data_IF_947217079525
#
_entry.id   IF_947217079525
#
_cell.length_a   1.000
_cell.length_b   1.000
_cell.length_c   1.000
_cell.angle_alpha   90.00
_cell.angle_beta   90.00
_cell.angle_gamma   90.00
#
_symmetry.space_group_name_H-M   'P 1'
#
loop_
_entity.id
_entity.type
_entity.pdbx_description
1 polymer ?
#
# COMPACT_ATOMS: atom_id res chain seq x y z
N UNK A 1 -7.37 4.88 -20.67
CA UNK A 1 -8.02 5.71 -19.73
C UNK A 1 -9.36 4.78 -19.25
N UNK A 2 -9.34 4.83 -18.29
CA UNK A 2 -10.55 4.45 -17.25
C UNK A 2 -11.30 4.89 -16.53
N UNK A 3 -13.14 5.33 -16.34
CA UNK A 3 -13.72 5.80 -15.46
C UNK A 3 -13.89 5.77 -14.13
N UNK A 4 -13.03 5.69 -12.89
CA UNK A 4 -13.63 4.82 -12.18
C UNK A 4 -13.86 5.98 -10.51
N UNK A 5 -15.36 5.64 -10.12
CA UNK A 5 -16.36 6.45 -9.88
C UNK A 5 -16.06 7.92 -10.25
N UNK A 6 -15.86 8.56 -9.57
CA UNK A 6 -15.61 10.09 -10.20
C UNK A 6 -14.60 10.56 -10.53
N UNK A 7 -13.32 9.69 -11.18
CA UNK A 7 -11.81 10.16 -11.07
C UNK A 7 -11.72 9.47 -12.73
N UNK A 8 -10.72 9.97 -13.56
CA UNK A 8 -10.38 9.53 -14.75
C UNK A 8 -8.87 8.94 -14.63
N UNK A 9 -9.24 7.72 -14.78
CA UNK A 9 -7.79 7.02 -14.58
C UNK A 9 -7.30 6.97 -15.85
N UNK A 10 -5.65 7.22 -15.75
CA UNK A 10 -4.84 7.01 -17.08
C UNK A 10 -4.96 5.49 -17.60
N UNK A 11 -5.05 4.36 -16.82
CA UNK A 11 -5.34 3.19 -16.64
C UNK A 11 -5.98 2.54 -16.04
N UNK A 12 -6.76 0.96 -16.09
CA UNK A 12 -7.27 0.40 -15.25
C UNK A 12 -6.49 -0.55 -14.09
N UNK A 13 -5.13 -0.29 -14.32
CA UNK A 13 -3.59 -0.84 -13.55
C UNK A 13 -3.89 0.09 -12.27
N UNK A 14 -3.84 -0.64 -10.99
CA UNK A 14 -3.56 0.05 -9.72
C UNK A 14 -2.70 -1.02 -8.68
N UNK A 15 -2.37 -0.40 -7.72
CA UNK A 15 -1.19 -1.64 -6.67
C UNK A 15 -1.91 -1.62 -5.28
N UNK A 16 -2.22 -2.88 -4.80
CA UNK A 16 -2.85 -2.92 -3.77
C UNK A 16 -2.63 -3.04 -2.92
N UNK A 17 -3.28 -2.78 -1.36
CA UNK A 17 -2.94 -2.21 -0.24
C UNK A 17 -1.98 -3.64 0.66
N UNK A 18 -1.45 -2.93 1.44
CA UNK A 18 0.01 -4.04 1.81
C UNK A 18 1.00 -3.68 1.40
N UNK A 19 1.06 -3.10 -0.01
CA UNK A 19 3.03 -3.06 -0.39
C UNK A 19 3.21 -1.81 0.29
N UNK A 20 2.78 -0.44 -0.59
CA UNK A 20 2.67 0.73 0.50
C UNK A 20 2.15 0.87 1.85
N UNK A 21 2.37 0.34 2.86
CA UNK A 21 2.00 0.55 4.13
C UNK A 21 1.77 1.48 4.95
N UNK A 22 2.59 2.62 4.64
CA UNK A 22 2.79 3.51 5.74
C UNK A 22 2.67 5.16 4.70
N UNK A 23 2.42 4.61 3.12
CA UNK A 23 2.41 6.11 2.09
C UNK A 23 3.61 6.50 2.08
N UNK A 24 5.06 5.63 2.16
CA UNK A 24 6.74 5.90 1.95
C UNK A 24 6.73 6.22 0.28
N UNK A 25 6.11 5.81 -1.02
CA UNK A 25 6.64 5.69 -1.82
C UNK A 25 5.23 5.59 -3.03
N UNK A 26 4.35 6.43 -2.71
CA UNK A 26 3.32 6.87 -3.60
C UNK A 26 3.43 7.43 -4.80
N UNK A 27 4.54 8.35 -4.95
CA UNK A 27 4.72 8.90 -6.25
C UNK A 27 5.55 8.09 -6.82
N UNK A 28 6.55 7.87 -6.51
CA UNK A 28 7.73 6.98 -7.29
C UNK A 28 6.62 5.34 -7.98
N UNK A 29 5.74 4.77 -7.01
CA UNK A 29 4.48 4.17 -7.46
C UNK A 29 3.33 4.69 -8.68
N UNK A 30 3.22 6.08 -8.74
CA UNK A 30 2.39 6.47 -10.12
C UNK A 30 3.48 6.98 -10.99
N UNK A 31 5.06 7.58 -10.51
CA UNK A 31 5.76 7.49 -11.71
C UNK A 31 5.88 6.06 -12.53
N UNK A 32 6.00 4.85 -12.23
CA UNK A 32 5.85 3.27 -12.52
C UNK A 32 4.71 3.26 -13.56
N UNK A 33 3.43 3.95 -13.45
CA UNK A 33 2.44 3.80 -14.31
C UNK A 33 1.31 2.97 -13.30
N UNK A 34 1.05 3.00 -12.35
CA UNK A 34 0.07 2.49 -11.21
C UNK A 34 -0.96 3.97 -11.43
N UNK A 35 -2.53 3.70 -11.74
CA UNK A 35 -2.89 4.94 -11.40
C UNK A 35 -3.81 4.79 -10.18
N UNK A 36 -3.78 3.94 -9.50
CA UNK A 36 -4.39 4.18 -8.38
C UNK A 36 -3.62 3.34 -7.39
N UNK A 37 -2.51 3.95 -6.17
CA UNK A 37 -2.49 3.44 -5.33
C UNK A 37 -2.60 3.21 -4.03
N UNK A 38 -3.37 2.26 -3.06
CA UNK A 38 -4.07 2.23 -2.15
C UNK A 38 -2.82 1.66 -0.98
N UNK A 39 -2.78 3.05 -0.15
CA UNK A 39 -1.80 2.35 1.00
C UNK A 39 -2.24 1.78 2.17
N UNK A 40 -1.37 1.63 2.95
CA UNK A 40 -2.01 0.77 4.09
C UNK A 40 -1.88 -0.49 4.79
N UNK A 41 -2.81 -1.75 4.84
CA UNK A 41 -3.64 -0.87 6.06
C UNK A 41 -3.12 -0.38 7.14
N UNK A 42 -3.01 1.27 7.42
CA UNK A 42 -3.52 1.83 8.59
C UNK A 42 -3.83 1.55 10.03
N UNK A 43 -3.32 1.56 10.90
CA UNK A 43 -3.97 1.20 12.02
C UNK A 43 -4.12 2.86 12.85
N UNK A 44 -5.23 2.66 13.49
CA UNK A 44 -5.62 4.15 14.62
C UNK A 44 -4.09 4.05 15.57
N UNK A 45 -3.50 3.51 16.54
CA UNK A 45 -2.32 3.43 16.80
C UNK A 45 -1.00 2.21 16.43
N UNK A 46 -0.16 2.35 16.70
CA UNK A 46 1.25 1.69 16.01
C UNK A 46 0.99 0.41 16.72
N UNK A 47 1.52 -0.53 16.04
CA UNK A 47 1.55 -2.00 16.49
C UNK A 47 2.56 -2.64 15.20
N UNK A 48 3.55 -3.62 15.94
CA UNK A 48 4.98 -4.18 15.06
C UNK A 48 4.17 -5.09 13.85
N UNK A 49 3.33 -6.08 14.31
CA UNK A 49 2.11 -7.00 13.79
C UNK A 49 2.66 -8.25 14.23
N UNK A 50 2.78 -9.43 13.94
CA UNK A 50 2.98 -10.62 14.25
C UNK A 50 4.86 -10.66 14.17
N UNK A 51 5.16 -11.47 14.88
CA UNK A 51 6.50 -12.31 14.47
C UNK A 51 7.19 -12.68 13.62
N UNK A 52 8.24 -12.27 13.17
CA UNK A 52 8.91 -12.83 12.29
C UNK A 52 9.40 -14.43 12.05
N UNK A 53 9.07 -15.30 10.95
CA UNK A 53 9.24 -14.99 9.49
C UNK A 53 7.72 -15.03 9.50
N UNK A 54 7.03 -13.98 8.55
CA UNK A 54 5.70 -14.04 8.44
C UNK A 54 5.30 -13.56 6.79
N UNK A 55 6.45 -13.54 6.11
CA UNK A 55 5.95 -13.82 4.38
C UNK A 55 6.85 -14.61 4.21
N UNK A 56 6.36 -15.61 3.07
CA UNK A 56 7.27 -16.66 2.34
C UNK A 56 6.49 -16.60 0.89
N UNK A 57 7.15 -16.71 0.22
CA UNK A 57 7.52 -17.04 -1.32
C UNK A 57 6.91 -18.24 -1.94
N UNK A 58 6.21 -18.38 -2.60
CA UNK A 58 6.02 -20.32 -3.17
C UNK A 58 6.08 -19.80 -4.66
N UNK A 59 7.62 -20.00 -4.98
CA UNK A 59 8.20 -19.76 -6.39
C UNK A 59 7.04 -20.60 -7.93
N UNK A 60 6.87 -22.15 -7.09
CA UNK A 60 6.62 -22.86 -7.67
C UNK A 60 4.90 -22.82 -8.02
N UNK A 61 4.37 -21.98 -7.48
CA UNK A 61 2.85 -21.59 -7.29
C UNK A 61 2.39 -20.37 -8.02
N UNK A 62 3.91 -19.50 -8.39
CA UNK A 62 3.56 -17.63 -8.58
C UNK A 62 2.72 -17.23 -7.11
N UNK A 63 3.01 -18.20 -6.35
CA UNK A 63 2.47 -17.60 -4.92
C UNK A 63 3.27 -16.76 -3.45
N UNK A 64 2.20 -16.09 -2.76
CA UNK A 64 2.64 -15.80 -1.44
C UNK A 64 2.19 -15.91 0.23
N UNK A 65 2.48 -16.60 0.87
CA UNK A 65 1.36 -16.73 2.06
C UNK A 65 2.26 -15.85 2.94
N UNK A 66 1.11 -14.54 3.69
CA UNK A 66 1.81 -13.73 4.75
C UNK A 66 0.76 -13.71 5.67
N UNK A 67 1.50 -13.44 7.13
CA UNK A 67 0.60 -13.37 8.32
C UNK A 67 1.24 -12.29 9.29
N UNK A 68 1.22 -10.89 8.42
CA UNK A 68 1.85 -9.56 8.63
C UNK A 68 1.09 -9.03 10.26
N UNK A 69 -0.38 -9.23 10.36
CA UNK A 69 -0.97 -9.05 10.96
C UNK A 69 -1.25 -7.20 11.43
N UNK A 70 -1.06 -6.54 10.21
CA UNK A 70 -1.36 -5.41 10.24
C UNK A 70 -0.53 -4.49 10.88
N UNK A 71 0.83 -4.89 10.81
CA UNK A 71 2.01 -3.98 11.20
C UNK A 71 1.75 -2.72 10.36
N UNK A 72 1.87 -1.16 11.06
CA UNK A 72 1.65 -0.20 11.09
C UNK A 72 2.25 0.82 12.08
N UNK A 73 3.01 2.12 11.55
CA UNK A 73 3.48 3.56 11.94
C UNK A 73 2.14 4.29 13.06
N UNK A 74 0.91 3.59 13.04
CA UNK A 74 0.00 4.39 13.41
C UNK A 74 -0.34 5.95 12.38
N UNK A 75 -1.85 6.13 12.22
CA UNK A 75 -2.50 7.21 11.63
C UNK A 75 -1.62 8.43 12.12
N UNK A 76 -1.38 8.75 13.19
CA UNK A 76 -0.46 10.21 13.46
C UNK A 76 0.70 9.83 12.63
N UNK A 77 1.27 9.12 12.53
CA UNK A 77 2.51 8.45 11.52
C UNK A 77 2.25 8.87 10.21
N UNK A 78 1.60 8.11 9.55
CA UNK A 78 0.81 7.88 8.02
C UNK A 78 0.57 9.21 7.86
N UNK A 79 -0.30 10.05 8.27
CA UNK A 79 -0.72 11.34 8.08
C UNK A 79 0.44 12.23 7.41
N UNK A 80 0.79 11.98 8.42
CA UNK A 80 2.23 13.20 8.37
C UNK A 80 3.31 13.24 6.63
N UNK A 81 3.14 12.03 6.67
CA UNK A 81 3.91 11.04 5.80
C UNK A 81 2.82 11.72 4.45
N UNK A 82 1.80 11.54 3.94
CA UNK A 82 0.79 11.73 2.90
C UNK A 82 -0.06 13.22 2.71
N UNK A 83 -0.11 13.84 3.79
CA UNK A 83 -0.67 15.35 3.67
C UNK A 83 0.01 16.22 2.19
N UNK A 84 0.53 15.68 2.48
CA UNK A 84 1.67 16.40 0.51
C UNK A 84 1.96 16.20 -0.37
N UNK A 85 1.30 14.83 -0.91
CA UNK A 85 1.46 13.73 -1.57
C UNK A 85 0.77 14.74 -2.95
N UNK A 86 -0.19 15.03 -2.85
CA UNK A 86 -0.59 15.63 -4.29
C UNK A 86 -1.19 17.11 -3.79
N UNK A 87 -0.05 17.78 -3.49
CA UNK A 87 0.75 19.18 -3.60
C UNK A 87 1.20 19.56 -4.56
#
# INVERSE_FOLDING_TARGET
KTKFLKYELSNPIGIAAGFDKHGDAVTGLRQLGFSIVEIGSVTPEPQPGNPKPRVFRLPEDNAVINRYGFNSEGHKEVLKKVKNIDK
#
